data_IF_441534009889
#
_entry.id   IF_441534009889
#
_cell.length_a   1.000
_cell.length_b   1.000
_cell.length_c   1.000
_cell.angle_alpha   90.00
_cell.angle_beta   90.00
_cell.angle_gamma   90.00
#
_symmetry.space_group_name_H-M   'P 1'
#
loop_
_entity.id
_entity.type
_entity.pdbx_description
1 polymer ?
#
# COMPACT_ATOMS: atom_id res chain seq x y z
N UNK A 1 -6.26 -18.83 -4.73
CA UNK A 1 -6.25 -17.56 -4.83
C UNK A 1 -5.00 -17.03 -5.04
N UNK A 2 -4.81 -16.04 -5.70
CA UNK A 2 -3.28 -15.57 -6.11
C UNK A 2 -3.16 -14.93 -4.44
N UNK A 3 -2.22 -15.67 -3.97
CA UNK A 3 -1.56 -15.18 -2.56
C UNK A 3 -0.13 -14.85 -3.19
N UNK A 4 0.47 -13.50 -2.30
CA UNK A 4 2.21 -13.14 -2.45
C UNK A 4 2.74 -14.23 -1.80
N UNK A 5 4.09 -14.55 -2.49
CA UNK A 5 4.70 -15.53 -1.65
C UNK A 5 6.19 -14.04 -1.36
N UNK A 6 7.14 -15.51 -0.75
CA UNK A 6 8.61 -14.97 -0.73
C UNK A 6 9.04 -16.15 -0.54
N UNK A 7 10.79 -15.60 -0.81
CA UNK A 7 11.72 -16.91 -1.31
C UNK A 7 12.78 -16.54 -0.12
N UNK A 8 12.83 -15.19 0.86
CA UNK A 8 14.20 -15.61 1.31
C UNK A 8 14.79 -13.91 1.26
N UNK A 9 14.20 -13.63 -0.33
CA UNK A 9 14.94 -12.66 -1.12
C UNK A 9 14.01 -11.97 -1.57
N UNK A 10 12.67 -11.84 -2.21
CA UNK A 10 11.98 -11.54 -2.54
C UNK A 10 10.58 -11.62 -2.14
N UNK A 11 10.03 -10.55 -2.10
CA UNK A 11 8.26 -10.61 -2.15
C UNK A 11 7.73 -10.58 -3.19
N UNK A 12 7.04 -11.22 -3.72
CA UNK A 12 6.30 -11.48 -5.15
C UNK A 12 4.85 -11.44 -5.28
N UNK A 13 4.40 -10.41 -5.78
CA UNK A 13 2.59 -10.48 -6.03
C UNK A 13 2.53 -11.46 -7.22
N UNK A 14 1.40 -11.98 -7.14
CA UNK A 14 0.93 -12.50 -8.29
C UNK A 14 0.58 -11.44 -9.34
N UNK A 15 1.27 -11.19 -10.95
CA UNK A 15 0.27 -9.78 -11.33
C UNK A 15 -1.22 -9.54 -11.38
N UNK A 16 -1.48 -11.31 -11.46
CA UNK A 16 -3.11 -11.08 -11.67
C UNK A 16 -4.16 -10.63 -10.55
N UNK A 17 -3.01 -10.89 -9.14
CA UNK A 17 -3.56 -9.87 -7.85
C UNK A 17 -4.05 -8.36 -8.07
N UNK A 18 -3.06 -7.70 -8.88
CA UNK A 18 -3.35 -6.48 -8.75
C UNK A 18 -3.58 -5.71 -10.44
N UNK A 19 -5.12 -5.49 -10.53
CA UNK A 19 -6.00 -5.58 -11.67
C UNK A 19 -5.31 -4.29 -12.52
N UNK A 20 -4.87 -3.61 -11.84
CA UNK A 20 -4.33 -2.48 -12.67
C UNK A 20 -3.12 -2.12 -13.43
N UNK A 21 -2.14 -3.48 -13.05
CA UNK A 21 -0.70 -3.40 -13.38
C UNK A 21 -0.90 -4.94 -14.33
N UNK A 22 -0.24 -5.10 -15.56
CA UNK A 22 -0.12 -5.50 -16.86
C UNK A 22 1.80 -6.13 -16.62
N UNK A 23 1.90 -6.79 -17.37
CA UNK A 23 3.41 -7.41 -17.30
C UNK A 23 4.17 -6.51 -18.49
N UNK A 24 4.15 -5.39 -18.93
CA UNK A 24 4.54 -4.99 -19.55
C UNK A 24 5.07 -3.41 -18.74
N UNK A 25 3.67 -3.32 -17.87
CA UNK A 25 4.38 -2.07 -17.00
C UNK A 25 4.70 -2.52 -15.86
N UNK A 26 5.11 -3.73 -15.27
CA UNK A 26 5.87 -4.32 -14.46
C UNK A 26 7.13 -5.05 -14.85
N UNK A 27 7.79 -4.65 -16.25
CA UNK A 27 9.04 -5.09 -16.50
C UNK A 27 9.98 -4.50 -16.04
N UNK A 28 11.04 -4.85 -15.31
CA UNK A 28 12.14 -4.44 -14.63
C UNK A 28 13.22 -3.62 -15.38
N UNK A 29 13.02 -3.70 -16.98
CA UNK A 29 14.23 -2.86 -17.78
C UNK A 29 13.45 -1.70 -18.83
N UNK A 30 11.96 -1.80 -18.87
CA UNK A 30 11.08 -1.22 -19.75
C UNK A 30 9.40 -0.44 -18.99
N UNK A 31 9.93 -1.25 -17.98
CA UNK A 31 8.36 -1.02 -17.24
C UNK A 31 8.40 0.52 -16.68
N UNK A 32 7.06 1.12 -15.91
CA UNK A 32 6.81 2.44 -15.08
C UNK A 32 7.37 2.02 -13.94
N UNK A 33 7.91 2.03 -12.70
CA UNK A 33 7.88 2.25 -11.27
C UNK A 33 6.93 2.58 -10.47
N UNK A 34 6.38 4.06 -11.48
CA UNK A 34 5.75 5.30 -10.78
C UNK A 34 3.65 4.78 -11.42
N UNK A 35 3.83 3.44 -12.36
CA UNK A 35 2.39 2.88 -12.09
C UNK A 35 2.25 1.80 -11.49
N UNK A 36 3.49 0.82 -11.30
CA UNK A 36 3.56 -0.35 -9.85
C UNK A 36 3.41 0.54 -8.67
N UNK A 37 3.91 1.40 -8.22
CA UNK A 37 3.27 2.21 -6.95
C UNK A 37 1.86 2.45 -7.84
N UNK A 38 1.44 3.50 -8.01
CA UNK A 38 0.01 3.55 -8.31
C UNK A 38 -1.05 2.14 -8.63
N UNK A 39 -0.77 1.43 -9.04
CA UNK A 39 -1.02 0.06 -8.89
C UNK A 39 -1.67 -0.78 -7.68
N UNK A 40 -0.31 -0.45 -6.56
CA UNK A 40 -0.41 -1.48 -5.49
C UNK A 40 -1.50 0.07 -4.53
N UNK A 41 -0.97 0.64 -4.43
CA UNK A 41 -2.16 1.77 -3.63
C UNK A 41 -3.48 1.68 -3.86
N UNK A 42 -3.52 1.72 -5.34
CA UNK A 42 -5.20 1.79 -5.75
C UNK A 42 -5.95 0.28 -5.30
N UNK A 43 -4.74 -1.62 -5.50
CA UNK A 43 -4.86 -2.66 -4.78
C UNK A 43 -4.89 -2.50 -2.96
N UNK A 44 -4.35 -1.54 -2.43
CA UNK A 44 -4.62 -1.49 -1.28
C UNK A 44 -6.05 -0.96 -0.51
N UNK A 45 -6.36 -0.38 -1.41
CA UNK A 45 -7.85 1.07 -0.49
C UNK A 45 -8.44 0.33 -1.41
N UNK A 46 -8.65 -0.74 -2.90
CA UNK A 46 -10.05 -1.62 -2.76
C UNK A 46 -10.29 -2.82 -1.92
N UNK A 47 -9.01 -3.03 -1.20
CA UNK A 47 -8.84 -4.05 -0.39
C UNK A 47 -9.13 -3.45 0.89
N UNK A 48 -9.20 -2.17 1.63
CA UNK A 48 -9.54 -1.55 2.36
C UNK A 48 -11.17 -1.37 2.30
N UNK A 49 -11.68 -0.93 1.13
CA UNK A 49 -13.27 -0.44 1.25
C UNK A 49 -13.90 -2.26 1.15
N UNK A 50 -13.07 -3.61 0.93
CA UNK A 50 -13.64 -4.67 1.36
C UNK A 50 -13.86 -4.78 2.61
N UNK A 51 -13.23 -4.18 3.83
CA UNK A 51 -14.03 -4.23 5.10
C UNK A 51 -14.23 -3.44 5.90
N UNK A 52 -15.43 -4.26 6.78
CA UNK A 52 -16.47 -3.33 6.98
C UNK A 52 -16.16 -2.42 7.65
N UNK A 53 -17.13 -1.46 8.02
CA UNK A 53 -16.68 0.28 8.71
C UNK A 53 -15.85 -0.29 10.25
N UNK A 54 -17.18 -0.82 10.97
CA UNK A 54 -16.86 -1.22 12.08
C UNK A 54 -15.48 -2.38 12.35
N UNK A 55 -15.15 -3.07 11.76
CA UNK A 55 -13.74 -3.91 11.58
C UNK A 55 -12.66 -3.38 10.95
N UNK A 56 -12.74 -1.87 10.41
CA UNK A 56 -11.41 -1.80 10.37
C UNK A 56 -10.13 -0.94 10.77
N UNK A 57 -8.90 -2.10 11.16
CA UNK A 57 -7.79 -1.50 12.08
C UNK A 57 -7.86 -0.06 12.37
N UNK A 58 -7.56 0.17 13.69
CA UNK A 58 -7.77 1.30 14.33
C UNK A 58 -6.48 1.89 14.50
N UNK A 59 -5.38 1.13 14.16
CA UNK A 59 -3.76 1.54 13.73
C UNK A 59 -3.40 1.66 12.67
N UNK A 60 -4.11 1.62 11.60
CA UNK A 60 -4.12 1.65 10.11
C UNK A 60 -5.58 2.64 9.37
N UNK A 61 -5.17 3.45 8.90
CA UNK A 61 -6.07 4.43 8.00
C UNK A 61 -5.62 4.44 7.01
N UNK A 62 -6.92 4.65 5.60
CA UNK A 62 -6.38 4.54 4.30
C UNK A 62 -7.47 5.77 3.88
N UNK A 63 -7.19 6.90 3.21
CA UNK A 63 -7.86 7.83 2.48
C UNK A 63 -7.56 8.17 1.02
N UNK A 64 -9.06 8.12 0.12
CA UNK A 64 -8.40 8.42 -1.09
C UNK A 64 -9.45 9.77 -1.34
N UNK A 65 -8.99 10.57 -1.74
CA UNK A 65 -9.63 11.66 -3.05
C UNK A 65 -9.35 11.45 -4.52
N UNK A 66 -10.09 11.85 -5.00
CA UNK A 66 -10.37 12.30 -6.57
C UNK A 66 -10.91 13.65 -6.99
N UNK A 67 -10.11 13.91 -7.25
CA UNK A 67 -10.64 15.61 -8.69
C UNK A 67 -10.34 14.85 -10.01
N UNK A 68 -11.04 15.63 -10.72
CA UNK A 68 -11.11 15.42 -12.20
C UNK A 68 -11.36 17.02 -12.32
N UNK A 69 -10.38 17.52 -13.34
CA UNK A 69 -10.84 18.74 -14.30
C UNK A 69 -11.58 18.72 -15.57
N UNK A 70 -13.02 18.88 -15.73
CA UNK A 70 -13.78 18.41 -16.54
C UNK A 70 -13.25 19.23 -18.22
N UNK A 71 -12.25 20.22 -17.94
CA UNK A 71 -11.82 21.07 -19.26
C UNK A 71 -10.82 20.27 -19.44
N UNK A 72 -9.56 19.52 -19.06
CA UNK A 72 -8.29 18.90 -19.35
C UNK A 72 -8.69 17.36 -19.50
N UNK A 73 -9.42 17.08 -18.91
CA UNK A 73 -9.96 15.63 -18.67
C UNK A 73 -9.04 15.06 -17.42
N UNK A 74 -8.02 15.80 -16.62
CA UNK A 74 -7.09 15.42 -15.49
C UNK A 74 -7.51 15.02 -14.58
N UNK A 75 -7.61 13.55 -14.24
CA UNK A 75 -7.75 13.24 -13.03
C UNK A 75 -6.07 13.10 -11.79
N UNK A 76 -6.69 13.78 -10.55
CA UNK A 76 -5.51 13.79 -9.61
C UNK A 76 -6.28 12.80 -9.11
N UNK A 77 -5.36 11.83 -8.48
CA UNK A 77 -5.97 10.66 -7.31
C UNK A 77 -4.72 10.98 -6.25
N UNK A 78 -5.31 11.30 -4.97
CA UNK A 78 -4.40 11.51 -3.69
C UNK A 78 -4.66 10.22 -2.88
N UNK A 79 -3.68 9.92 -2.30
CA UNK A 79 -3.55 8.03 -1.62
C UNK A 79 -2.51 8.98 -0.09
N UNK A 80 -3.65 8.34 0.95
CA UNK A 80 -3.24 8.86 2.29
C UNK A 80 -3.02 7.54 3.00
N UNK A 81 -1.96 7.37 3.51
CA UNK A 81 -1.68 6.33 4.68
C UNK A 81 -1.05 6.43 5.75
N UNK A 82 -1.79 6.22 6.47
CA UNK A 82 -1.06 6.66 8.27
C UNK A 82 -1.78 5.35 9.02
N UNK A 83 0.21 5.17 9.92
CA UNK A 83 0.14 4.14 10.30
C UNK A 83 0.15 4.69 12.32
N UNK A 84 -0.48 4.22 13.11
CA UNK A 84 0.14 4.65 14.14
C UNK A 84 1.01 3.48 14.85
N UNK A 85 2.17 3.66 15.45
CA UNK A 85 3.03 2.80 15.95
C UNK A 85 3.54 2.80 17.40
N UNK A 86 3.92 2.23 18.00
CA UNK A 86 4.44 2.56 19.19
C UNK A 86 5.80 2.72 19.11
N UNK A 87 6.17 3.48 19.58
CA UNK A 87 8.30 3.90 19.73
C UNK A 87 8.64 3.06 20.88
N UNK A 88 9.48 1.59 20.66
CA UNK A 88 9.99 1.60 21.20
C UNK A 88 11.27 1.49 21.62
N UNK A 89 11.61 2.72 21.92
CA UNK A 89 13.12 3.66 21.87
C UNK A 89 13.33 4.52 23.26
N UNK A 90 12.27 4.33 24.15
CA UNK A 90 12.69 5.42 25.53
C UNK A 90 13.09 4.35 26.64
N UNK A 91 13.11 2.84 26.29
CA UNK A 91 13.20 2.27 27.68
C UNK A 91 14.80 1.50 28.32
N UNK A 92 14.92 2.42 29.11
CA UNK A 92 16.11 2.53 29.61
C UNK A 92 16.32 1.13 30.49
N UNK A 93 17.09 -0.04 30.29
CA UNK A 93 16.81 -0.90 31.55
C UNK A 93 17.28 -0.75 33.15
N UNK A 94 16.72 -1.14 33.53
CA UNK A 94 16.92 -1.10 35.28
C UNK A 94 18.58 -1.94 35.36
N UNK A 95 19.10 -0.87 35.88
CA UNK A 95 20.56 -0.73 36.04
C UNK A 95 20.20 -1.92 37.80
N UNK A 96 20.93 -3.15 37.96
CA UNK A 96 20.76 -3.56 38.73
C UNK A 96 21.45 -2.83 40.01
N UNK A 97 21.32 -2.43 41.12
CA UNK A 97 21.63 -1.66 42.22
C UNK A 97 22.97 -2.79 42.67
N UNK A 98 24.25 -2.28 42.78
CA UNK A 98 25.10 -3.32 43.20
C UNK A 98 25.16 -3.20 44.92
#
# INVERSE_FOLDING_TARGET
MASWSENGTDVTFPIASIPELTAAEADGATGDMRKCIYALLAKFYAFWLTIPVADRPAMMTIYRSTSTNDVTGEITQTFQFQFKVTHTGTEVADEESA
#
